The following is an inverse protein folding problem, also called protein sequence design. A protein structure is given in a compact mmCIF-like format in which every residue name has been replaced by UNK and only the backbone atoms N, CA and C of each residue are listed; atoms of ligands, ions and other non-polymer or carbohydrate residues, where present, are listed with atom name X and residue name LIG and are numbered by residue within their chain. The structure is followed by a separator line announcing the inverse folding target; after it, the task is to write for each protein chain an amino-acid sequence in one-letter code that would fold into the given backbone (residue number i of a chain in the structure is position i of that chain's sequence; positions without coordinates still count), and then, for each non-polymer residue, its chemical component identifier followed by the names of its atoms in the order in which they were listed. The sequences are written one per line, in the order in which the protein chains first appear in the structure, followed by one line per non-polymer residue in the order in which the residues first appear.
data_IF_673122566462
#
_entry.id   IF_673122566462
#
_cell.length_a   1.000
_cell.length_b   1.000
_cell.length_c   1.000
_cell.angle_alpha   90.00
_cell.angle_beta   90.00
_cell.angle_gamma   90.00
#
_symmetry.space_group_name_H-M   'P 1'
#
loop_
_entity.id
_entity.type
_entity.pdbx_description
1 polymer ?
#
# COMPACT_ATOMS: atom_id res chain seq x y z
N UNK A 1 19.60 -17.78 -0.18
CA UNK A 1 19.33 -17.24 -1.19
C UNK A 1 18.73 -15.89 -0.95
N UNK A 2 18.67 -15.07 -1.68
CA UNK A 2 17.41 -13.58 -1.86
C UNK A 2 16.99 -14.06 -3.44
N UNK A 3 16.03 -13.98 -3.30
CA UNK A 3 15.12 -13.62 -4.58
C UNK A 3 15.40 -12.35 -5.79
N UNK A 4 15.22 -11.61 -4.93
CA UNK A 4 14.89 -9.93 -5.40
C UNK A 4 14.68 -8.89 -3.79
N UNK A 5 14.96 -7.70 -4.06
CA UNK A 5 14.96 -6.90 -3.28
C UNK A 5 13.80 -5.25 -4.02
N UNK A 6 13.29 -4.99 -3.09
CA UNK A 6 12.72 -3.51 -3.63
C UNK A 6 12.91 -2.67 -2.39
N UNK A 7 12.55 -1.22 -2.48
CA UNK A 7 12.25 -0.11 -1.86
C UNK A 7 11.74 0.76 -2.38
N UNK A 8 10.49 1.65 -1.57
CA UNK A 8 9.77 2.74 -2.06
C UNK A 8 9.95 3.79 -1.34
N UNK A 9 9.38 4.90 -1.50
CA UNK A 9 8.89 6.12 -0.75
C UNK A 9 7.76 6.77 -1.05
N UNK A 10 6.98 6.90 -0.45
CA UNK A 10 5.29 7.64 -0.99
C UNK A 10 5.39 8.65 0.54
N UNK A 11 5.21 9.88 -0.39
CA UNK A 11 4.71 11.27 0.60
C UNK A 11 3.40 11.23 0.71
N UNK A 12 3.16 11.45 2.19
CA UNK A 12 1.77 11.54 2.74
C UNK A 12 0.55 12.26 2.10
N UNK A 13 1.30 13.52 1.89
CA UNK A 13 0.64 14.17 1.36
C UNK A 13 0.68 14.11 0.15
N UNK A 14 1.02 13.16 -0.69
CA UNK A 14 0.40 12.53 -2.31
C UNK A 14 -1.12 11.90 -1.97
N UNK A 15 -0.90 10.75 -0.61
CA UNK A 15 -1.88 10.13 -0.30
C UNK A 15 -2.90 11.06 0.19
N UNK A 16 -2.77 11.95 0.98
CA UNK A 16 -3.62 13.11 1.09
C UNK A 16 -4.43 13.64 0.01
N UNK A 17 -3.74 13.84 -1.25
CA UNK A 17 -4.81 14.41 -1.94
C UNK A 17 -5.31 13.13 -2.77
N UNK A 18 -4.69 11.85 -3.46
CA UNK A 18 -5.80 11.29 -3.60
C UNK A 18 -6.80 11.10 -3.48
N UNK A 19 -7.15 10.89 -2.12
CA UNK A 19 -8.06 10.60 -1.00
C UNK A 19 -8.75 11.69 -1.49
N UNK A 20 -7.97 13.18 -1.12
CA UNK A 20 -9.13 13.79 -1.68
C UNK A 20 -9.79 13.72 -2.91
N UNK A 21 -8.58 13.80 -3.85
CA UNK A 21 -9.40 13.84 -5.37
C UNK A 21 -10.42 12.51 -6.16
N UNK A 22 -10.42 11.43 -5.07
CA UNK A 22 -10.87 10.65 -5.75
C UNK A 22 -11.49 9.14 -4.50
N UNK A 23 -11.72 9.57 -2.86
CA UNK A 23 -12.13 8.98 -1.76
C UNK A 23 -11.92 7.45 -2.49
N UNK A 24 -12.93 6.86 -2.34
CA UNK A 24 -13.51 5.36 -2.22
C UNK A 24 -12.51 4.67 -3.98
N UNK A 25 -12.65 5.53 -4.89
CA UNK A 25 -12.65 4.56 -6.21
C UNK A 25 -11.05 4.58 -6.00
N UNK A 26 -10.11 6.01 -5.36
CA UNK A 26 -8.60 5.10 -5.23
C UNK A 26 -8.49 4.09 -3.81
N UNK A 27 -9.37 4.43 -3.14
CA UNK A 27 -9.07 2.88 -1.94
C UNK A 27 -9.67 2.12 -2.54
N UNK A 28 -10.54 1.37 -2.87
CA UNK A 28 -10.93 0.52 -4.09
C UNK A 28 -9.90 -0.15 -4.88
N UNK A 29 -9.19 0.43 -5.55
CA UNK A 29 -8.29 0.19 -6.36
C UNK A 29 -7.30 -0.32 -6.10
N UNK A 30 -6.58 0.30 -4.84
CA UNK A 30 -5.11 0.02 -4.31
C UNK A 30 -5.00 -0.92 -2.47
N UNK A 31 -6.25 -0.89 -2.20
CA UNK A 31 -5.88 -1.23 -1.03
C UNK A 31 -7.19 -2.44 -0.67
N UNK A 32 -6.88 -4.08 0.10
CA UNK A 32 -7.71 -4.62 0.28
C UNK A 32 -9.31 -4.20 1.26
N UNK A 33 -9.68 -5.30 1.88
CA UNK A 33 -10.66 -4.77 2.59
C UNK A 33 -10.32 -4.73 3.94
N UNK A 34 -8.95 -6.08 4.39
CA UNK A 34 -8.67 -5.78 5.65
C UNK A 34 -7.69 -4.34 5.85
N UNK A 35 -6.69 -4.06 4.76
CA UNK A 35 -6.19 -2.76 5.13
C UNK A 35 -6.85 -1.69 4.94
N UNK A 36 -8.12 -1.36 4.07
CA UNK A 36 -9.30 -0.44 4.31
C UNK A 36 -9.50 0.16 5.82
N UNK A 37 -10.07 -1.82 6.58
CA UNK A 37 -10.72 -1.50 7.69
C UNK A 37 -9.70 -1.28 8.89
N UNK A 38 -8.35 -1.82 8.88
CA UNK A 38 -7.31 -1.25 9.70
C UNK A 38 -6.92 0.38 9.41
N UNK A 39 -6.57 0.53 8.58
CA UNK A 39 -6.07 1.86 7.95
C UNK A 39 -7.57 3.30 8.46
N UNK A 40 -8.51 3.35 8.28
CA UNK A 40 -9.73 4.48 8.15
C UNK A 40 -10.30 4.45 9.59
N UNK A 41 -9.88 3.15 10.42
CA UNK A 41 -9.84 3.19 11.77
C UNK A 41 -9.37 4.04 12.72
N UNK A 42 -8.17 4.03 12.09
CA UNK A 42 -6.52 4.82 12.52
C UNK A 42 -6.93 6.46 12.49
N UNK A 43 -6.64 7.37 13.84
CA UNK A 43 -6.74 8.77 13.96
C UNK A 43 -5.40 9.60 12.30
N UNK A 44 -4.69 9.19 11.92
CA UNK A 44 -4.37 9.74 10.31
C UNK A 44 -4.38 8.49 9.59
N UNK A 45 -5.83 8.39 8.82
CA UNK A 45 -5.55 7.24 7.60
C UNK A 45 -4.84 7.45 6.78
N UNK A 46 -3.97 8.66 6.35
CA UNK A 46 -3.21 8.85 4.85
C UNK A 46 -2.02 8.74 5.24
N UNK A 47 -1.57 8.95 6.63
CA UNK A 47 -0.12 7.86 7.29
C UNK A 47 0.02 6.33 6.80
N UNK A 48 -1.25 6.02 7.51
CA UNK A 48 -0.98 4.46 7.42
C UNK A 48 -1.19 3.94 5.35
N UNK A 49 -2.26 4.41 5.00
CA UNK A 49 -2.46 4.28 4.30
C UNK A 49 -0.89 4.88 2.75
N UNK A 50 -0.02 5.51 3.11
CA UNK A 50 1.38 5.61 2.47
C UNK A 50 1.91 5.09 2.75
N UNK A 51 2.14 4.25 4.16
CA UNK A 51 3.06 3.52 4.74
C UNK A 51 2.92 1.28 4.06
N UNK A 52 1.38 1.22 3.48
CA UNK A 52 0.88 0.48 2.70
C UNK A 52 1.05 -0.06 1.49
N UNK A 53 1.18 1.47 0.62
CA UNK A 53 0.80 2.09 -0.62
C UNK A 53 2.78 1.78 -1.14
N UNK A 54 3.69 2.58 0.03
CA UNK A 54 4.96 1.90 -0.12
C UNK A 54 5.41 0.92 -0.13
N UNK A 55 5.00 -0.32 0.57
CA UNK A 55 5.41 -1.49 1.08
C UNK A 55 4.95 -2.31 0.57
N UNK A 56 3.67 -2.23 -0.61
CA UNK A 56 3.47 -2.52 -1.85
C UNK A 56 3.81 -2.77 -2.92
N UNK A 57 4.33 -1.08 -3.17
CA UNK A 57 5.44 -0.41 -4.26
C UNK A 57 6.65 -1.59 -3.86
N UNK A 58 7.29 -1.63 -2.71
CA UNK A 58 8.78 -2.13 -2.50
C UNK A 58 8.75 -3.74 -3.06
N UNK A 59 7.40 -4.60 -2.49
CA UNK A 59 7.02 -5.99 -2.62
C UNK A 59 7.39 -5.70 -4.30
N UNK A 60 6.44 -5.16 -5.00
CA UNK A 60 6.18 -5.27 -6.54
C UNK A 60 7.76 -5.79 -7.08
N UNK A 61 8.14 -4.66 -6.77
CA UNK A 61 9.86 -4.27 -7.05
C UNK A 61 10.04 -5.41 -7.01
N UNK A 62 10.50 -6.05 -5.28
CA UNK A 62 11.56 -7.37 -5.39
C UNK A 62 10.71 -8.26 -5.97
N UNK A 63 9.65 -8.66 -6.22
CA UNK A 63 8.87 -9.87 -7.37
C UNK A 63 9.35 -9.41 -8.16
N UNK A 64 9.94 -8.63 -9.14
CA UNK A 64 10.59 -8.37 -10.34
C UNK A 64 9.61 -8.33 -11.00
N UNK A 65 8.15 -8.20 -11.43
CA UNK A 65 7.32 -8.79 -11.72
C UNK A 65 7.21 -7.42 -12.85
N UNK A 66 7.45 -6.35 -11.68
CA UNK A 66 6.64 -4.78 -12.27
C UNK A 66 4.81 -5.26 -12.82
N UNK A 67 4.61 -4.10 -13.39
CA UNK A 67 2.94 -3.97 -13.34
C UNK A 67 3.04 -4.85 -14.78
N UNK A 68 3.87 -5.26 -15.23
CA UNK A 68 3.69 -5.82 -16.47
C UNK A 68 3.62 -7.39 -16.80
N UNK A 69 3.71 -7.95 -15.95
CA UNK A 69 3.41 -9.63 -15.63
C UNK A 69 2.60 -10.01 -14.67
N UNK A 70 1.62 -8.56 -14.29
CA UNK A 70 -0.05 -9.39 -13.61
C UNK A 70 -0.15 -9.23 -12.20
N UNK A 71 0.99 -9.39 -11.42
CA UNK A 71 1.13 -8.64 -10.06
C UNK A 71 0.02 -7.48 -9.52
N UNK A 72 -1.33 -6.99 -9.17
CA UNK A 72 -2.16 -6.28 -9.14
C UNK A 72 -1.95 -5.90 -7.91
N UNK A 73 -2.93 -4.13 -7.27
CA UNK A 73 -2.41 -4.27 -6.14
C UNK A 73 -3.27 -4.64 -5.03
N UNK A 74 -4.07 -5.48 -5.60
CA UNK A 74 -5.63 -6.65 -4.80
C UNK A 74 -4.30 -7.79 -4.53
N UNK A 75 -3.60 -8.23 -5.08
CA UNK A 75 -2.98 -9.21 -5.19
C UNK A 75 -1.97 -9.64 -3.86
N UNK A 76 -1.92 -8.05 -3.26
CA UNK A 76 -0.70 -7.91 -2.22
C UNK A 76 -2.27 -7.00 -0.71
N UNK A 77 -1.57 -8.12 0.09
CA UNK A 77 -2.06 -7.37 1.49
C UNK A 77 -0.87 -7.29 2.74
N UNK A 78 -0.30 -5.82 3.16
CA UNK A 78 0.06 -5.61 3.85
C UNK A 78 -0.43 -5.62 5.30
N UNK A 79 -0.28 -6.70 6.08
CA UNK A 79 -0.60 -6.94 7.63
C UNK A 79 0.42 -7.05 8.63
N UNK A 80 -0.14 -6.36 9.78
CA UNK A 80 1.04 -5.91 10.68
C UNK A 80 0.45 -5.95 12.15
N UNK A 81 0.62 -7.15 12.65
CA UNK A 81 0.10 -7.74 13.74
C UNK A 81 0.59 -7.07 14.75
N UNK A 82 -0.21 -6.50 15.61
CA UNK A 82 0.51 -6.38 17.33
C UNK A 82 1.19 -4.96 17.10
N UNK A 83 0.74 -3.70 16.02
CA UNK A 83 1.78 -2.52 16.14
C UNK A 83 3.02 -2.41 15.76
N UNK A 84 3.19 -3.97 14.76
CA UNK A 84 4.59 -3.77 13.83
C UNK A 84 4.53 -2.90 13.04
N UNK A 85 5.86 -1.52 12.72
CA UNK A 85 6.05 -1.68 11.34
C UNK A 85 5.31 -2.25 10.07
N UNK A 86 4.68 -1.36 8.83
CA UNK A 86 4.54 -2.48 7.81
C UNK A 86 6.08 -1.86 7.35
#
# INVERSE_FOLDING_TARGET
MILGLGTDLVAIARVEDLLARHGDRFLGRVFTAGERAECLGRARPAVHLAARLAAKEAAMKAIGTGWSLGVRWQDLEVHSPGGAPP
#
